data_IF_252973497514
#
_entry.id   IF_252973497514
#
_cell.length_a   1.000
_cell.length_b   1.000
_cell.length_c   1.000
_cell.angle_alpha   90.00
_cell.angle_beta   90.00
_cell.angle_gamma   90.00
#
_symmetry.space_group_name_H-M   'P 1'
#
loop_
_entity.id
_entity.type
_entity.pdbx_description
1 polymer ?
#
# COMPACT_ATOMS: atom_id res chain seq x y z
N UNK A 1 -8.04 -1.04 26.61
CA UNK A 1 -7.56 -1.73 25.45
C UNK A 1 -8.95 -2.73 25.32
N UNK A 2 -9.72 -3.79 26.19
CA UNK A 2 -10.56 -4.76 26.09
C UNK A 2 -11.91 -3.82 25.85
N UNK A 3 -11.65 -3.08 26.44
CA UNK A 3 -13.38 -2.28 26.32
C UNK A 3 -13.81 -1.37 24.61
N UNK A 4 -12.54 -0.52 24.75
CA UNK A 4 -12.58 -0.22 23.51
C UNK A 4 -12.79 -0.74 22.44
N UNK A 5 -11.97 -2.25 22.31
CA UNK A 5 -11.59 -2.80 21.14
C UNK A 5 -13.29 -3.71 20.77
N UNK A 6 -13.96 -4.50 22.69
CA UNK A 6 -15.16 -4.72 22.13
C UNK A 6 -15.97 -3.77 21.56
N UNK A 7 -16.09 -2.39 22.14
CA UNK A 7 -17.19 -1.25 21.15
C UNK A 7 -16.89 -1.30 19.63
N UNK A 8 -15.52 -1.41 19.16
CA UNK A 8 -15.32 -1.39 18.15
C UNK A 8 -15.58 -2.72 16.69
N UNK A 9 -15.72 -3.72 17.66
CA UNK A 9 -16.37 -5.27 17.43
C UNK A 9 -17.71 -5.22 17.33
N UNK A 10 -18.39 -4.40 18.24
CA UNK A 10 -19.74 -4.26 18.35
C UNK A 10 -20.00 -2.99 16.73
N UNK A 11 -19.72 -1.95 17.01
CA UNK A 11 -19.56 -0.94 16.32
C UNK A 11 -19.87 -1.59 14.51
N UNK A 12 -18.57 -2.36 14.57
CA UNK A 12 -18.32 -2.21 13.08
C UNK A 12 -17.81 -4.29 12.73
N UNK A 13 -18.46 -4.90 13.23
CA UNK A 13 -17.78 -6.28 13.28
C UNK A 13 -16.46 -6.66 13.60
N UNK A 14 -16.33 -7.76 12.97
CA UNK A 14 -14.76 -8.57 13.00
C UNK A 14 -14.40 -8.04 11.61
N UNK A 15 -12.80 -7.91 11.86
CA UNK A 15 -11.63 -7.53 10.67
C UNK A 15 -10.43 -8.51 11.63
N UNK A 16 -9.49 -8.67 10.61
CA UNK A 16 -8.69 -9.97 10.61
C UNK A 16 -7.47 -9.02 11.84
N UNK A 17 -7.38 -7.53 11.45
CA UNK A 17 -6.60 -6.55 12.80
C UNK A 17 -7.82 -7.03 14.13
N UNK A 18 -8.85 -6.73 13.68
CA UNK A 18 -9.78 -6.66 15.10
C UNK A 18 -9.53 -8.15 16.30
N UNK A 19 -9.62 -9.04 15.49
CA UNK A 19 -9.78 -10.74 16.34
C UNK A 19 -8.19 -10.55 16.37
N UNK A 20 -7.05 -10.35 15.78
CA UNK A 20 -5.62 -10.53 16.12
C UNK A 20 -5.11 -9.71 17.29
N UNK A 21 -6.22 -8.21 17.15
CA UNK A 21 -6.24 -7.75 18.64
C UNK A 21 -6.85 -7.72 20.19
N UNK A 22 -7.86 -9.03 19.63
CA UNK A 22 -8.12 -9.81 20.93
C UNK A 22 -7.56 -10.73 21.10
N UNK A 23 -7.17 -11.40 20.26
CA UNK A 23 -5.96 -12.43 21.13
C UNK A 23 -4.85 -11.77 21.94
N UNK A 24 -4.20 -10.34 21.59
CA UNK A 24 -3.16 -10.01 21.87
C UNK A 24 -3.84 -9.55 23.73
N UNK A 25 -5.06 -8.76 23.47
CA UNK A 25 -5.28 -8.23 24.38
C UNK A 25 -6.00 -9.80 25.41
N UNK A 26 -6.57 -10.70 25.10
CA UNK A 26 -7.13 -11.68 25.85
C UNK A 26 -5.43 -12.30 26.94
N UNK A 27 -4.35 -12.13 25.82
CA UNK A 27 -3.01 -12.92 26.22
C UNK A 27 -2.67 -11.91 27.20
N UNK A 28 -2.60 -10.77 27.19
CA UNK A 28 -2.11 -9.59 28.41
C UNK A 28 -3.06 -9.62 29.48
N UNK A 29 -4.46 -9.66 28.98
CA UNK A 29 -5.11 -10.16 30.72
C UNK A 29 -4.81 -11.65 31.25
N UNK A 30 -4.68 -12.29 30.38
CA UNK A 30 -4.12 -13.85 30.90
C UNK A 30 -3.29 -13.22 31.94
N UNK A 31 -1.82 -12.99 30.97
CA UNK A 31 -0.57 -12.65 32.37
C UNK A 31 -1.28 -11.96 33.14
N UNK A 32 -1.81 -10.27 33.12
CA UNK A 32 -1.64 -9.77 34.12
C UNK A 32 -2.43 -10.66 35.45
N UNK A 33 -3.55 -11.31 35.25
CA UNK A 33 -4.50 -11.80 35.91
C UNK A 33 -3.60 -12.57 36.48
N UNK A 34 -2.76 -13.92 35.83
CA UNK A 34 -2.36 -14.66 36.32
C UNK A 34 -1.09 -14.36 37.08
N UNK A 35 -0.03 -13.77 37.08
CA UNK A 35 0.47 -12.32 37.89
C UNK A 35 -0.11 -11.78 39.06
N UNK A 36 -0.90 -11.18 39.07
CA UNK A 36 -1.81 -10.69 40.10
C UNK A 36 -1.93 -11.53 40.99
N UNK A 37 -2.40 -13.00 40.74
CA UNK A 37 -3.17 -14.00 41.37
C UNK A 37 -1.60 -14.56 41.94
N UNK A 38 -0.63 -14.94 41.55
CA UNK A 38 0.27 -15.59 41.96
C UNK A 38 1.09 -14.71 42.95
N UNK A 39 1.07 -13.39 42.96
CA UNK A 39 1.84 -12.32 44.22
C UNK A 39 0.66 -12.62 45.25
N UNK A 40 -0.63 -12.29 45.13
CA UNK A 40 -1.49 -11.96 46.21
C UNK A 40 -1.78 -13.46 46.74
N UNK A 41 -1.39 -14.10 46.17
CA UNK A 41 -1.51 -15.70 47.51
C UNK A 41 -0.67 -16.43 47.93
N UNK A 42 -1.05 -16.66 49.19
CA UNK A 42 0.40 -16.49 50.23
C UNK A 42 1.38 -17.92 49.58
N UNK A 43 2.79 -17.51 49.91
CA UNK A 43 3.77 -18.82 49.54
C UNK A 43 4.61 -18.37 48.12
N UNK A 44 5.28 -19.47 47.53
CA UNK A 44 6.14 -19.14 46.91
C UNK A 44 5.59 -18.56 45.20
N UNK A 45 5.62 -17.58 45.33
CA UNK A 45 4.81 -16.51 44.23
C UNK A 45 5.97 -16.63 42.55
N UNK A 46 6.78 -17.20 43.14
CA UNK A 46 7.95 -16.90 41.63
C UNK A 46 8.26 -18.56 41.46
N UNK A 47 7.68 -19.01 41.87
CA UNK A 47 7.27 -20.48 41.34
C UNK A 47 6.22 -20.73 40.54
N UNK A 48 5.16 -20.26 41.10
CA UNK A 48 4.49 -20.24 40.23
C UNK A 48 3.82 -19.16 39.15
N UNK A 49 4.86 -17.96 38.95
CA UNK A 49 4.91 -17.68 38.09
C UNK A 49 5.93 -18.09 36.81
N UNK A 50 6.57 -18.35 37.26
CA UNK A 50 7.63 -19.82 36.39
C UNK A 50 6.69 -20.95 36.15
N UNK A 51 6.11 -21.54 36.51
CA UNK A 51 5.08 -22.21 36.00
C UNK A 51 4.13 -21.80 35.21
N UNK A 52 3.34 -20.54 35.67
CA UNK A 52 2.50 -19.78 34.57
C UNK A 52 2.98 -19.33 33.62
N UNK A 53 3.86 -18.66 33.01
CA UNK A 53 4.70 -18.75 32.34
C UNK A 53 5.05 -19.83 31.14
N UNK A 54 5.56 -20.81 31.71
CA UNK A 54 5.70 -21.98 30.74
C UNK A 54 4.18 -22.08 30.06
N UNK A 55 3.13 -22.24 30.62
CA UNK A 55 1.79 -22.93 30.01
C UNK A 55 1.18 -22.10 29.39
N UNK A 56 1.97 -20.15 29.25
CA UNK A 56 1.31 -19.61 28.60
C UNK A 56 1.97 -19.41 27.25
N UNK A 57 3.40 -19.83 27.41
CA UNK A 57 4.10 -19.83 26.22
C UNK A 57 3.91 -20.67 25.65
N UNK A 58 3.53 -22.23 25.79
CA UNK A 58 2.57 -22.98 25.47
C UNK A 58 1.15 -22.85 24.57
N UNK A 59 0.34 -22.14 25.39
CA UNK A 59 -0.99 -22.06 24.91
C UNK A 59 -0.56 -20.68 23.76
N UNK A 60 0.31 -19.65 23.79
CA UNK A 60 0.51 -19.05 22.49
C UNK A 60 1.12 -19.45 21.53
N UNK A 61 1.93 -20.73 21.85
CA UNK A 61 2.71 -21.39 20.89
C UNK A 61 1.33 -22.00 19.89
N UNK A 62 0.58 -22.29 20.90
CA UNK A 62 -0.52 -23.06 20.24
C UNK A 62 -1.73 -21.92 19.43
N UNK A 63 -1.72 -21.44 19.97
CA UNK A 63 -2.60 -20.38 19.20
C UNK A 63 -2.30 -19.38 18.03
N UNK A 64 -0.68 -19.21 18.12
CA UNK A 64 0.25 -18.91 16.51
C UNK A 64 0.15 -20.02 15.46
N UNK A 65 0.22 -21.24 16.15
CA UNK A 65 0.31 -22.44 14.81
C UNK A 65 -1.03 -22.46 14.48
N UNK A 66 -2.20 -22.19 15.44
CA UNK A 66 -3.63 -22.05 14.80
C UNK A 66 -4.03 -21.24 13.63
N UNK A 67 -3.01 -19.88 14.18
CA UNK A 67 -3.96 -18.87 13.31
C UNK A 67 -2.80 -18.86 11.96
N UNK A 68 -1.64 -19.52 12.03
CA UNK A 68 -0.99 -19.65 10.57
C UNK A 68 -1.79 -20.93 10.18
N UNK A 69 -2.25 -21.63 10.43
CA UNK A 69 -3.29 -22.67 9.55
C UNK A 69 -4.95 -22.32 9.24
N UNK A 70 -5.29 -23.06 8.35
CA UNK A 70 -6.51 -22.84 7.95
C UNK A 70 -8.04 -22.70 9.09
N UNK A 71 -7.35 -23.48 9.87
CA UNK A 71 -7.97 -23.69 11.38
C UNK A 71 -8.64 -22.69 11.91
N UNK A 72 -7.87 -21.65 12.18
CA UNK A 72 -8.23 -20.23 12.95
C UNK A 72 -7.88 -19.27 11.22
N UNK A 73 -8.60 -18.97 10.74
CA UNK A 73 -8.93 -18.38 9.21
C UNK A 73 -9.35 -17.18 9.95
N UNK A 74 -8.93 -15.78 10.18
CA UNK A 74 -9.32 -14.41 10.35
C UNK A 74 -10.14 -14.20 9.56
N UNK A 75 -10.22 -14.13 8.32
CA UNK A 75 -10.40 -13.61 6.95
C UNK A 75 -11.76 -14.17 7.01
N UNK A 76 -11.33 -15.74 6.87
CA UNK A 76 -13.39 -16.07 7.10
C UNK A 76 -14.42 -15.82 8.11
N UNK A 77 -13.80 -15.82 9.48
CA UNK A 77 -14.50 -15.37 10.49
C UNK A 77 -14.79 -13.80 10.72
N UNK A 78 -13.82 -12.84 9.73
CA UNK A 78 -14.43 -11.39 9.11
C UNK A 78 -15.25 -11.39 8.22
N UNK A 79 -15.22 -11.86 6.92
CA UNK A 79 -16.07 -11.99 5.97
C UNK A 79 -17.65 -12.78 6.54
N UNK A 80 -17.87 -13.71 7.05
CA UNK A 80 -18.97 -13.87 7.52
C UNK A 80 -19.39 -13.02 8.44
N UNK A 81 -18.68 -12.58 9.70
CA UNK A 81 -19.00 -11.46 10.43
C UNK A 81 -19.79 -10.19 9.18
N UNK A 82 -19.30 -10.16 8.66
CA UNK A 82 -19.64 -8.69 7.65
C UNK A 82 -20.69 -9.13 7.51
N UNK A 83 -21.22 -10.21 6.37
CA UNK A 83 -21.93 -10.60 6.06
C UNK A 83 -23.39 -10.69 6.70
N UNK A 84 -23.15 -11.22 7.54
CA UNK A 84 -24.04 -11.61 8.83
C UNK A 84 -24.35 -10.41 9.23
N UNK A 85 -24.09 -9.39 9.74
CA UNK A 85 -24.48 -7.96 10.07
C UNK A 85 -25.62 -7.44 8.57
N UNK A 86 -24.77 -7.22 7.19
CA UNK A 86 -25.24 -7.39 6.26
C UNK A 86 -26.87 -7.92 6.28
N UNK A 87 -26.79 -9.35 6.68
CA UNK A 87 -28.11 -9.98 5.75
C UNK A 87 -28.59 -9.70 7.28
N UNK A 88 -28.37 -9.14 8.50
CA UNK A 88 -29.55 -8.74 10.17
C UNK A 88 -29.98 -7.12 9.43
N UNK A 89 -29.47 -6.63 8.18
CA UNK A 89 -29.72 -5.02 8.19
C UNK A 89 -28.86 -4.02 9.67
N UNK A 90 -28.38 -4.28 9.73
CA UNK A 90 -27.01 -3.63 10.59
C UNK A 90 -26.07 -2.61 9.86
N UNK A 91 -26.24 -3.22 8.53
CA UNK A 91 -25.16 -2.45 7.64
C UNK A 91 -25.53 -2.36 6.40
N UNK A 92 -25.76 -1.14 5.60
CA UNK A 92 -26.81 -0.93 4.42
C UNK A 92 -25.89 -1.21 3.25
N UNK A 93 -26.12 -1.45 1.92
CA UNK A 93 -25.35 -1.24 0.90
C UNK A 93 -23.91 -0.48 0.63
N UNK A 94 -24.15 0.71 1.27
CA UNK A 94 -22.99 2.20 0.80
C UNK A 94 -22.00 1.79 2.25
N UNK A 95 -22.85 0.99 3.41
CA UNK A 95 -21.35 0.83 4.30
C UNK A 95 -20.49 -0.66 4.25
N UNK A 96 -21.50 -1.44 3.38
CA UNK A 96 -20.38 -2.94 3.54
C UNK A 96 -19.30 -2.23 2.45
N UNK A 97 -18.34 -2.70 3.19
CA UNK A 97 -17.05 -2.77 2.39
C UNK A 97 -16.70 -4.03 1.80
N UNK A 98 -17.13 -3.68 0.20
CA UNK A 98 -17.19 -4.87 -0.52
C UNK A 98 -15.86 -4.91 -1.60
N UNK A 99 -15.06 -3.57 -0.92
CA UNK A 99 -13.59 -3.54 -1.61
C UNK A 99 -13.01 -5.18 -0.71
N UNK A 100 -12.92 -4.50 0.36
CA UNK A 100 -11.61 -5.49 1.05
C UNK A 100 -12.11 -6.67 0.92
N UNK A 101 -13.51 -7.10 1.13
CA UNK A 101 -14.18 -8.16 0.59
C UNK A 101 -13.02 -9.11 -0.74
N UNK A 102 -13.52 -8.07 -1.63
CA UNK A 102 -13.73 -8.50 -2.96
C UNK A 102 -11.82 -8.67 -3.11
N UNK A 103 -10.97 -8.13 -2.62
CA UNK A 103 -9.69 -7.83 -3.01
C UNK A 103 -8.73 -8.40 -1.30
N UNK A 104 -8.87 -7.89 -0.58
CA UNK A 104 -7.86 -7.86 0.76
C UNK A 104 -7.87 -8.91 1.59
N UNK A 105 -9.44 -10.05 1.63
CA UNK A 105 -9.49 -11.22 2.19
C UNK A 105 -9.29 -12.51 1.11
N UNK A 106 -8.79 -12.35 0.25
CA UNK A 106 -8.67 -13.57 -0.46
C UNK A 106 -9.88 -14.73 -0.53
N UNK A 107 -9.38 -15.81 -1.23
CA UNK A 107 -10.98 -16.36 -1.33
C UNK A 107 -11.77 -15.91 -0.23
N UNK A 108 -11.77 -16.11 0.94
CA UNK A 108 -12.82 -16.30 2.14
C UNK A 108 -13.48 -15.24 1.71
N UNK A 109 -12.87 -13.76 1.61
CA UNK A 109 -13.90 -12.32 0.99
C UNK A 109 -14.54 -12.96 -0.06
N UNK A 110 -13.61 -13.34 -1.21
CA UNK A 110 -14.55 -13.63 -2.54
C UNK A 110 -15.81 -14.39 -2.06
N UNK A 111 -15.73 -15.47 -1.36
CA UNK A 111 -16.53 -16.54 -1.10
C UNK A 111 -18.05 -15.84 -0.73
N UNK A 112 -17.83 -14.40 0.43
CA UNK A 112 -18.93 -13.88 0.87
C UNK A 112 -19.45 -12.92 -0.25
N UNK A 113 -18.48 -12.03 -1.43
CA UNK A 113 -19.29 -11.41 -2.55
C UNK A 113 -20.42 -12.43 -3.23
N UNK A 114 -19.47 -13.41 -3.42
CA UNK A 114 -20.58 -14.12 -4.38
C UNK A 114 -21.81 -14.51 -3.50
N UNK A 115 -21.44 -14.78 -2.10
CA UNK A 115 -22.69 -15.11 -1.94
C UNK A 115 -23.83 -14.05 -1.83
N UNK A 116 -23.15 -12.86 -1.07
CA UNK A 116 -24.07 -12.08 -1.59
C UNK A 116 -24.54 -11.45 -3.07
N UNK A 117 -24.07 -11.87 -3.93
CA UNK A 117 -24.58 -11.39 -5.31
C UNK A 117 -25.74 -12.82 -5.82
N UNK A 118 -25.67 -13.98 -4.76
CA UNK A 118 -26.36 -15.30 -5.34
C UNK A 118 -27.47 -14.67 -4.17
N UNK A 119 -27.49 -13.87 -3.09
CA UNK A 119 -28.87 -13.21 -2.56
C UNK A 119 -29.12 -12.26 -3.04
N UNK A 120 -28.73 -11.29 -3.88
CA UNK A 120 -29.43 -9.75 -4.73
C UNK A 120 -30.81 -10.19 -5.02
N UNK A 121 -30.49 -11.20 -6.00
CA UNK A 121 -32.24 -11.68 -6.52
C UNK A 121 -33.09 -11.75 -5.66
N UNK A 122 -33.90 -11.15 -5.13
CA UNK A 122 -34.88 -10.98 -4.31
C UNK A 122 -34.82 -10.29 -3.18
N UNK A 123 -33.54 -9.07 -3.13
CA UNK A 123 -33.86 -8.19 -1.77
C UNK A 123 -34.45 -6.88 -2.37
N UNK A 124 -34.93 -6.03 -1.65
CA UNK A 124 -35.20 -4.67 -2.32
C UNK A 124 -33.91 -3.74 -2.47
N UNK A 125 -33.06 -4.39 -1.67
CA UNK A 125 -31.42 -3.39 -2.09
C UNK A 125 -30.50 -4.23 -3.33
N UNK A 126 -31.11 -5.76 -3.79
CA UNK A 126 -30.37 -6.41 -4.80
C UNK A 126 -29.45 -5.77 -5.50
N UNK A 127 -30.54 -4.82 -6.79
CA UNK A 127 -29.99 -4.05 -8.09
C UNK A 127 -28.78 -3.01 -7.58
N UNK A 128 -29.01 -2.21 -6.52
CA UNK A 128 -28.33 -1.43 -5.50
C UNK A 128 -26.69 -1.52 -5.54
N UNK A 129 -27.03 -3.37 -4.80
CA UNK A 129 -25.88 -4.27 -4.26
C UNK A 129 -25.06 -4.65 -5.22
N UNK A 130 -25.82 -5.34 -6.41
CA UNK A 130 -25.08 -5.88 -7.74
C UNK A 130 -24.60 -4.38 -8.79
N UNK A 131 -25.06 -3.45 -8.80
CA UNK A 131 -24.33 -2.55 -9.37
C UNK A 131 -22.99 -2.08 -8.32
N UNK A 132 -23.08 -1.97 -7.29
CA UNK A 132 -21.53 -1.82 -6.37
C UNK A 132 -20.83 -2.96 -6.43
N UNK A 133 -21.35 -4.08 -6.28
CA UNK A 133 -20.45 -5.50 -6.73
C UNK A 133 -19.76 -4.65 -8.16
N UNK A 134 -20.03 -4.63 -9.55
CA UNK A 134 -19.63 -4.44 -10.75
C UNK A 134 -19.05 -3.23 -10.50
N UNK A 135 -19.24 -2.12 -10.02
CA UNK A 135 -18.30 -0.95 -9.76
C UNK A 135 -17.14 -1.29 -9.18
N UNK A 136 -17.28 -2.41 -8.14
CA UNK A 136 -15.78 -2.58 -7.38
C UNK A 136 -15.15 -3.50 -8.89
N UNK A 137 -15.93 -4.42 -9.37
CA UNK A 137 -14.70 -4.79 -10.03
C UNK A 137 -14.34 -4.71 -11.54
N UNK A 138 -15.07 -3.28 -11.90
CA UNK A 138 -14.89 -3.02 -13.13
C UNK A 138 -13.97 -1.43 -12.66
N UNK A 139 -13.91 -1.04 -11.62
CA UNK A 139 -12.98 0.19 -10.95
C UNK A 139 -11.82 -0.29 -10.12
N UNK A 140 -11.43 -2.16 -10.81
CA UNK A 140 -10.36 -2.83 -9.79
C UNK A 140 -8.90 -2.02 -9.81
N UNK A 141 -8.71 -0.11 -10.77
CA UNK A 141 -7.68 0.25 -10.35
C UNK A 141 -7.92 1.55 -9.47
N UNK A 142 -7.86 1.40 -8.50
CA UNK A 142 -8.64 1.74 -7.10
C UNK A 142 -8.35 3.74 -7.42
N UNK A 143 -9.38 4.16 -7.43
CA UNK A 143 -9.77 5.48 -6.50
C UNK A 143 -10.94 5.50 -5.84
N UNK A 144 -10.98 6.06 -4.30
CA UNK A 144 -11.90 5.99 -3.79
C UNK A 144 -12.71 7.34 -4.08
N UNK A 145 -14.30 8.20 -4.01
CA UNK A 145 -14.90 9.16 -4.32
C UNK A 145 -13.65 10.13 -4.31
N UNK A 146 -13.16 9.97 -3.15
CA UNK A 146 -12.32 11.09 -2.33
C UNK A 146 -10.86 11.04 -3.23
N UNK A 147 -10.59 10.01 -4.02
CA UNK A 147 -9.12 10.36 -4.55
C UNK A 147 -9.51 10.62 -5.86
N UNK A 148 -10.89 10.50 -6.73
CA UNK A 148 -11.09 10.97 -7.82
C UNK A 148 -11.09 12.39 -7.74
N UNK A 149 -11.69 12.73 -6.17
CA UNK A 149 -11.61 14.29 -6.07
C UNK A 149 -10.34 15.09 -5.90
N UNK A 150 -9.09 14.20 -5.54
CA UNK A 150 -7.89 14.57 -5.18
C UNK A 150 -7.42 14.62 -6.30
N UNK A 151 -6.69 13.52 -6.90
CA UNK A 151 -5.87 13.39 -8.01
C UNK A 151 -5.96 14.35 -9.03
N UNK A 152 -6.68 15.05 -9.41
CA UNK A 152 -7.17 15.98 -10.21
C UNK A 152 -6.17 17.53 -9.64
N UNK A 153 -6.49 18.07 -8.56
CA UNK A 153 -5.90 18.69 -7.23
C UNK A 153 -4.76 18.40 -7.11
N UNK A 154 -4.50 17.55 -6.84
CA UNK A 154 -2.65 16.81 -6.72
C UNK A 154 -1.78 17.29 -8.13
N UNK A 155 -2.26 16.72 -9.16
CA UNK A 155 -1.38 16.65 -10.63
C UNK A 155 -1.65 18.34 -11.00
N UNK A 156 -2.57 19.34 -10.65
CA UNK A 156 -2.26 20.40 -11.03
C UNK A 156 -1.58 21.30 -9.74
N UNK A 157 -1.16 20.98 -8.85
CA UNK A 157 -0.51 21.56 -7.66
C UNK A 157 1.19 21.37 -8.20
N UNK A 158 1.30 19.80 -8.67
CA UNK A 158 2.51 19.65 -8.65
C UNK A 158 3.31 20.27 -10.46
N UNK A 159 2.36 20.47 -11.26
CA UNK A 159 2.38 21.32 -12.52
C UNK A 159 2.71 22.58 -11.68
N UNK A 160 2.00 23.01 -11.28
CA UNK A 160 2.42 24.44 -10.67
C UNK A 160 3.52 24.51 -10.06
N UNK A 161 4.21 23.95 -9.01
CA UNK A 161 5.25 24.20 -7.97
C UNK A 161 6.27 23.63 -8.28
N UNK A 162 6.24 22.28 -9.05
CA UNK A 162 7.50 21.12 -9.01
C UNK A 162 8.22 21.89 -10.35
N UNK A 163 9.75 22.31 -10.08
CA UNK A 163 10.87 22.26 -10.84
C UNK A 163 10.60 21.43 -11.85
N UNK A 164 10.65 21.69 -13.26
CA UNK A 164 10.58 20.99 -14.43
C UNK A 164 12.02 21.46 -15.54
N UNK A 165 12.40 20.50 -16.32
CA UNK A 165 13.22 20.99 -17.74
C UNK A 165 12.68 20.49 -18.95
N UNK A 166 12.68 20.78 -20.07
CA UNK A 166 12.46 22.67 -19.77
C UNK A 166 11.43 22.86 -18.79
N UNK A 167 11.82 24.65 -18.57
CA UNK A 167 11.04 24.76 -17.85
C UNK A 167 9.50 25.02 -18.65
N UNK A 168 9.08 25.40 -19.86
CA UNK A 168 7.84 25.44 -20.43
C UNK A 168 7.65 24.17 -20.80
N UNK A 169 8.10 23.02 -20.50
CA UNK A 169 7.26 21.74 -20.80
C UNK A 169 5.84 21.62 -20.24
N UNK A 170 5.10 21.28 -21.39
CA UNK A 170 3.75 21.20 -20.49
C UNK A 170 3.86 19.50 -20.04
N UNK A 171 3.33 19.80 -18.48
CA UNK A 171 3.71 17.95 -18.04
C UNK A 171 1.91 18.45 -17.41
N UNK A 172 0.99 19.22 -17.70
CA UNK A 172 -0.46 18.77 -16.74
C UNK A 172 -1.39 17.42 -17.41
N UNK A 173 -1.31 17.16 -18.87
CA UNK A 173 -1.94 16.18 -18.88
C UNK A 173 -1.18 14.72 -18.54
N UNK A 174 -0.13 14.46 -18.49
CA UNK A 174 0.64 13.65 -18.54
C UNK A 174 0.12 13.27 -16.94
N UNK A 175 0.74 14.29 -16.05
CA UNK A 175 0.18 13.84 -14.47
C UNK A 175 -1.13 13.74 -14.30
N UNK A 176 -2.14 14.50 -15.26
CA UNK A 176 -3.15 14.20 -14.84
C UNK A 176 -3.59 12.83 -15.01
N UNK A 177 -2.91 12.27 -15.99
CA UNK A 177 -3.04 10.14 -16.21
C UNK A 177 -2.69 9.70 -14.45
N UNK A 178 -2.02 9.93 -14.28
CA UNK A 178 -1.23 9.12 -12.67
C UNK A 178 -2.30 9.18 -12.05
N UNK A 179 -2.16 8.08 -11.08
CA UNK A 179 -3.12 7.52 -9.74
C UNK A 179 -2.65 8.32 -8.36
N UNK A 180 -3.75 8.84 -7.67
CA UNK A 180 -3.80 9.27 -6.61
C UNK A 180 -2.52 8.93 -6.04
N UNK A 181 -1.71 7.67 -6.24
CA UNK A 181 -1.42 7.26 -5.06
C UNK A 181 0.71 7.34 -5.39
N UNK A 182 0.52 7.65 -6.84
CA UNK A 182 1.89 7.80 -7.54
C UNK A 182 1.80 9.75 -7.51
N UNK A 183 0.94 10.68 -6.91
CA UNK A 183 1.13 11.93 -7.24
C UNK A 183 1.00 11.92 -5.82
N UNK A 184 0.74 11.62 -4.95
CA UNK A 184 0.88 11.45 -3.71
C UNK A 184 2.39 11.34 -3.10
N UNK A 185 3.01 10.11 -4.12
CA UNK A 185 4.54 9.88 -3.82
C UNK A 185 5.36 10.66 -4.25
N UNK A 186 4.86 11.09 -5.76
CA UNK A 186 6.14 12.24 -5.89
C UNK A 186 5.67 13.44 -5.28
N UNK A 187 4.67 13.75 -5.09
CA UNK A 187 4.36 15.05 -4.11
C UNK A 187 5.19 14.95 -2.85
N UNK A 188 5.10 14.00 -2.03
CA UNK A 188 5.51 14.04 -0.65
C UNK A 188 7.30 14.14 -0.89
N UNK A 189 7.63 13.31 -2.05
CA UNK A 189 9.34 13.49 -2.05
C UNK A 189 9.29 15.03 -2.06
N UNK A 190 8.97 15.94 -3.45
CA UNK A 190 8.94 17.07 -3.93
C UNK A 190 8.76 18.39 -2.55
N UNK A 191 7.98 17.79 -1.24
CA UNK A 191 7.59 18.45 -0.24
C UNK A 191 9.03 18.58 0.71
N UNK A 192 9.95 17.50 0.81
CA UNK A 192 10.71 17.19 1.35
C UNK A 192 11.92 18.10 1.70
N UNK A 193 12.18 19.39 1.68
CA UNK A 193 12.74 20.53 1.47
C UNK A 193 13.12 21.67 0.91
N UNK A 194 13.66 22.51 1.00
CA UNK A 194 14.15 23.66 0.28
C UNK A 194 15.61 23.39 -0.08
N UNK A 195 16.94 23.49 -0.72
CA UNK A 195 16.18 23.15 -2.23
C UNK A 195 15.50 21.98 -2.81
N UNK A 196 14.26 22.14 -3.37
CA UNK A 196 13.77 20.91 -3.83
C UNK A 196 14.05 19.60 -4.07
N UNK A 197 13.82 18.47 -3.96
CA UNK A 197 14.20 16.97 -3.69
C UNK A 197 13.31 16.27 -4.97
N UNK A 198 13.00 17.13 -5.84
CA UNK A 198 12.13 16.30 -7.17
C UNK A 198 12.24 17.65 -8.57
N UNK A 199 12.35 16.75 -9.25
CA UNK A 199 12.62 17.58 -10.46
C UNK A 199 11.55 16.45 -11.59
N UNK A 200 11.23 17.35 -12.88
CA UNK A 200 9.67 16.85 -13.87
C UNK A 200 11.01 17.05 -14.93
N UNK A 201 11.71 15.80 -15.57
CA UNK A 201 12.63 16.16 -17.12
C UNK A 201 11.33 15.42 -18.16
N UNK A 202 11.85 16.33 -19.04
CA UNK A 202 11.06 16.16 -20.18
C UNK A 202 11.81 15.80 -21.44
N UNK A 203 11.51 15.17 -22.20
CA UNK A 203 12.37 14.79 -24.16
C UNK A 203 11.79 13.09 -23.50
N UNK A 204 13.03 12.77 -25.37
CA UNK A 204 13.10 11.15 -25.75
C UNK A 204 13.30 10.25 -24.49
N UNK A 205 13.30 9.87 -23.76
CA UNK A 205 13.73 9.19 -22.67
C UNK A 205 13.32 7.30 -23.06
N UNK A 206 12.25 7.07 -24.07
CA UNK A 206 12.41 5.82 -24.46
C UNK A 206 12.24 5.81 -25.84
N UNK A 207 13.42 5.34 -26.52
CA UNK A 207 13.34 5.61 -27.97
C UNK A 207 12.85 4.95 -29.03
N UNK A 208 12.17 3.49 -28.24
CA UNK A 208 11.02 2.97 -29.24
C UNK A 208 9.53 3.68 -29.00
N UNK A 209 9.35 4.49 -28.77
CA UNK A 209 8.48 5.42 -28.25
C UNK A 209 8.19 6.99 -28.76
N UNK A 210 7.55 7.09 -29.93
CA UNK A 210 7.53 8.19 -30.65
C UNK A 210 6.95 9.48 -30.04
N UNK A 211 8.02 10.37 -29.42
CA UNK A 211 7.33 11.57 -28.85
C UNK A 211 8.08 11.71 -27.39
N UNK A 212 7.99 12.98 -26.86
CA UNK A 212 8.48 12.97 -25.07
C UNK A 212 8.44 12.62 -24.45
N UNK A 213 8.67 11.58 -23.13
CA UNK A 213 8.55 11.33 -21.86
C UNK A 213 8.50 12.36 -21.26
N UNK A 214 7.73 11.93 -19.90
CA UNK A 214 8.19 12.53 -18.50
C UNK A 214 8.60 11.70 -17.28
N UNK A 215 10.07 11.56 -17.22
CA UNK A 215 10.39 11.80 -16.54
C UNK A 215 10.38 12.48 -14.60
N UNK A 216 10.04 11.50 -13.20
CA UNK A 216 9.31 12.06 -12.42
C UNK A 216 10.76 11.57 -11.75
N UNK A 217 11.58 12.52 -11.41
CA UNK A 217 12.88 12.49 -9.97
C UNK A 217 12.90 12.58 -9.40
N UNK A 218 12.93 11.94 -8.35
CA UNK A 218 12.97 11.93 -6.53
C UNK A 218 13.71 11.42 -5.96
N UNK A 219 13.53 12.19 -4.55
CA UNK A 219 14.11 11.51 -3.56
C UNK A 219 13.69 10.06 -3.21
N UNK A 220 14.31 8.82 -2.94
CA UNK A 220 13.73 8.01 -2.31
C UNK A 220 14.63 7.48 -0.85
N UNK A 221 14.19 7.30 0.36
CA UNK A 221 15.09 7.53 1.41
C UNK A 221 16.65 8.07 1.01
N UNK A 222 18.04 7.05 0.75
CA UNK A 222 19.17 7.61 0.64
C UNK A 222 19.58 7.48 -1.27
N UNK A 223 18.68 7.19 -1.61
CA UNK A 223 18.74 6.67 -3.06
C UNK A 223 17.93 7.79 -4.32
N UNK A 224 17.90 7.83 -5.54
CA UNK A 224 17.24 8.79 -6.48
C UNK A 224 15.90 7.46 -6.54
N UNK A 225 14.90 7.99 -7.04
CA UNK A 225 13.81 7.06 -8.04
C UNK A 225 13.60 7.96 -8.83
N UNK A 226 13.48 7.14 -9.91
CA UNK A 226 13.23 7.30 -11.45
C UNK A 226 11.75 6.88 -12.12
N UNK A 227 10.64 7.63 -12.24
CA UNK A 227 9.86 6.78 -12.72
C UNK A 227 9.44 7.42 -14.42
N UNK A 228 9.43 6.88 -15.74
CA UNK A 228 9.05 7.33 -16.60
C UNK A 228 7.51 7.12 -17.37
N UNK A 229 6.95 8.04 -17.59
CA UNK A 229 5.52 8.02 -18.04
C UNK A 229 5.49 8.75 -20.04
N UNK A 230 4.75 8.20 -20.69
CA UNK A 230 4.75 8.57 -22.05
C UNK A 230 3.44 9.78 -22.08
N UNK A 231 2.89 9.58 -22.88
CA UNK A 231 1.74 10.85 -23.82
C UNK A 231 0.54 10.06 -23.79
N UNK A 232 1.06 8.77 -23.39
CA UNK A 232 -0.79 7.69 -23.50
C UNK A 232 -0.64 7.16 -21.97
N UNK A 233 0.52 7.50 -21.05
CA UNK A 233 0.66 6.57 -19.77
C UNK A 233 0.76 5.92 -19.35
N UNK A 234 1.66 5.21 -20.63
CA UNK A 234 2.54 3.92 -20.38
C UNK A 234 3.68 3.97 -19.09
N UNK A 235 4.22 3.54 -18.62
CA UNK A 235 4.83 3.72 -17.56
C UNK A 235 6.30 2.60 -17.46
N UNK A 236 7.09 3.26 -17.18
CA UNK A 236 8.41 2.84 -16.80
C UNK A 236 9.22 2.76 -15.32
N UNK A 237 9.02 1.70 -14.84
CA UNK A 237 10.27 2.46 -13.94
C UNK A 237 11.46 1.83 -13.69
N UNK A 238 12.33 2.93 -13.77
CA UNK A 238 13.71 2.75 -13.28
C UNK A 238 14.57 2.74 -12.42
N UNK A 239 15.00 1.62 -12.03
CA UNK A 239 15.71 1.47 -11.18
C UNK A 239 17.27 2.16 -11.37
N UNK A 240 17.57 3.24 -10.23
CA UNK A 240 18.40 3.86 -10.47
C UNK A 240 19.64 3.17 -10.49
N UNK A 241 20.24 2.82 -11.60
CA UNK A 241 21.48 2.28 -12.08
C UNK A 241 22.73 3.20 -11.01
N UNK A 242 23.11 2.83 -10.34
CA UNK A 242 24.38 3.51 -10.20
C UNK A 242 25.26 2.93 -11.11
N UNK A 243 25.92 3.77 -11.68
CA UNK A 243 27.16 3.33 -12.07
C UNK A 243 28.61 4.81 -12.17
N UNK A 244 29.37 4.31 -10.84
CA UNK A 244 30.55 5.09 -10.55
C UNK A 244 31.48 5.39 -11.57
N UNK A 245 31.77 6.40 -12.72
CA UNK A 245 33.26 6.77 -12.87
C UNK A 245 34.01 6.86 -11.26
N UNK A 246 34.84 5.91 -10.97
CA UNK A 246 35.65 6.56 -10.05
C UNK A 246 34.88 6.94 -8.69
N UNK A 247 34.80 6.30 -7.92
CA UNK A 247 35.61 6.51 -6.14
C UNK A 247 34.43 7.64 -5.33
N UNK A 248 33.24 8.48 -5.78
CA UNK A 248 32.20 9.10 -5.01
C UNK A 248 30.85 8.87 -4.86
N UNK A 249 30.26 8.85 -4.07
CA UNK A 249 28.92 8.14 -3.75
C UNK A 249 27.60 9.62 -4.72
N UNK A 250 27.29 9.09 -5.75
CA UNK A 250 26.75 10.43 -5.95
C UNK A 250 25.11 11.03 -5.00
N UNK A 251 25.64 11.86 -4.67
CA UNK A 251 24.45 12.86 -4.12
C UNK A 251 23.12 13.01 -4.56
N UNK A 252 22.25 12.40 -4.10
CA UNK A 252 21.00 12.24 -4.97
C UNK A 252 20.26 13.70 -4.80
N UNK A 253 20.72 14.73 -4.36
CA UNK A 253 20.59 16.10 -3.90
C UNK A 253 21.14 16.53 -4.84
N UNK A 254 22.97 16.91 -4.80
CA UNK A 254 23.47 17.61 -6.15
C UNK A 254 22.90 17.30 -7.52
N UNK A 255 22.46 15.80 -7.41
CA UNK A 255 21.93 15.36 -8.56
C UNK A 255 21.08 15.85 -9.52
N UNK A 256 19.93 16.37 -8.27
CA UNK A 256 18.58 16.94 -8.61
C UNK A 256 19.07 18.24 -9.19
N UNK A 257 19.83 18.42 -8.18
CA UNK A 257 19.87 20.51 -8.65
C UNK A 257 21.08 20.44 -9.82
N UNK A 258 21.65 19.38 -10.30
CA UNK A 258 22.10 19.33 -11.40
C UNK A 258 21.26 19.63 -12.54
N UNK A 259 20.00 18.50 -12.73
CA UNK A 259 18.98 18.24 -13.67
C UNK A 259 18.70 19.47 -13.70
N UNK A 260 18.16 20.08 -12.39
CA UNK A 260 17.81 21.72 -12.43
C UNK A 260 18.26 22.75 -13.06
N UNK A 261 19.77 22.27 -13.40
CA UNK A 261 20.21 23.37 -13.58
C UNK A 261 20.65 23.52 -15.28
N UNK A 262 19.52 22.32 -16.03
CA UNK A 262 20.36 21.90 -17.17
C UNK A 262 21.78 21.06 -17.56
N UNK A 263 22.18 20.78 -16.16
CA UNK A 263 23.42 20.17 -16.47
C UNK A 263 23.51 18.51 -16.36
N UNK A 264 22.94 18.34 -17.54
CA UNK A 264 22.47 16.87 -17.94
C UNK A 264 22.97 16.55 -19.58
N UNK A 265 22.82 14.86 -19.46
CA UNK A 265 22.86 14.51 -20.92
C UNK A 265 21.45 13.58 -20.86
N UNK A 266 20.72 13.53 -22.39
CA UNK A 266 19.61 12.10 -22.14
C UNK A 266 20.56 11.20 -23.41
N UNK A 267 21.08 10.59 -22.89
CA UNK A 267 22.12 9.62 -23.32
C UNK A 267 21.96 7.93 -23.00
N UNK A 268 22.42 6.98 -24.00
CA UNK A 268 22.53 5.72 -23.50
C UNK A 268 23.31 5.05 -22.40
N UNK A 269 23.16 4.08 -21.56
CA UNK A 269 23.68 3.54 -21.01
C UNK A 269 25.34 3.38 -21.16
N UNK A 270 26.14 3.93 -20.25
CA UNK A 270 27.14 3.60 -20.41
C UNK A 270 27.87 2.23 -19.54
N UNK A 271 26.92 0.82 -19.88
CA UNK A 271 27.13 -0.25 -19.40
C UNK A 271 26.63 -0.80 -20.91
N UNK A 272 27.20 -1.84 -21.36
CA UNK A 272 26.47 -2.63 -22.50
C UNK A 272 25.41 -3.67 -21.91
N UNK A 273 24.39 -3.94 -22.51
CA UNK A 273 23.08 -4.37 -22.43
C UNK A 273 23.46 -5.91 -23.11
N UNK A 274 23.40 -7.29 -22.11
CA UNK A 274 23.25 -8.31 -22.98
C UNK A 274 21.65 -9.10 -23.52
N UNK A 275 21.62 -8.89 -24.78
CA UNK A 275 20.37 -9.24 -25.51
C UNK A 275 19.89 -10.63 -25.90
N UNK A 276 18.82 -10.82 -25.57
CA UNK A 276 18.60 -12.48 -25.34
C UNK A 276 16.99 -12.33 -25.87
N UNK A 277 16.53 -12.53 -27.11
CA UNK A 277 15.55 -12.43 -27.71
C UNK A 277 14.91 -11.16 -27.66
N UNK A 278 13.63 -10.94 -26.62
CA UNK A 278 13.06 -10.01 -26.60
C UNK A 278 13.43 -9.19 -25.11
N UNK A 279 14.43 -10.78 -24.73
CA UNK A 279 14.85 -9.92 -22.90
C UNK A 279 16.43 -9.05 -23.39
N UNK A 280 16.20 -8.01 -22.43
CA UNK A 280 17.50 -7.09 -22.41
C UNK A 280 18.23 -7.03 -20.73
N UNK A 281 19.26 -7.82 -20.76
CA UNK A 281 19.87 -7.71 -19.32
C UNK A 281 20.92 -6.64 -18.91
N UNK A 282 20.41 -5.48 -18.50
CA UNK A 282 21.51 -4.27 -17.99
C UNK A 282 22.46 -4.77 -16.86
N UNK A 283 23.84 -4.89 -16.76
CA UNK A 283 24.42 -5.51 -15.76
C UNK A 283 24.61 -4.23 -14.62
N UNK A 284 24.23 -4.49 -13.47
CA UNK A 284 23.96 -3.25 -12.33
C UNK A 284 25.01 -3.64 -11.03
N UNK A 285 25.60 -2.73 -10.50
CA UNK A 285 26.75 -3.13 -9.45
C UNK A 285 25.91 -2.39 -8.55
N UNK A 286 26.06 -3.41 -7.15
CA UNK A 286 25.20 -2.85 -6.14
C UNK A 286 26.41 -1.89 -5.03
N UNK A 287 25.98 -0.83 -5.09
CA UNK A 287 26.72 0.01 -4.25
C UNK A 287 27.24 -0.36 -2.73
N UNK A 288 28.72 -0.61 -2.20
CA UNK A 288 28.70 -1.09 -0.95
C UNK A 288 28.47 0.01 0.42
#
# INVERSE_FOLDING_TARGET
AAYGLWLRVAQHGWTPNRLAGALAVGALLAYGAGYALAVLTPGNWGQRIRQFNIRMAILLTVALALWLTPLLNAERISARSQLARFLDGRVSVEELDLWTLSYSWGRAGQAAVAELEALAPGRADGERLLARIRDIRTGGSAASATDQALAPRLARELAARTPRVPADADVGDRLARLDVHELLAFRNACEAGRPPRCVIVVGDLVPSVEGDEMALVSHVGDDLGVAVVDAEGRKWRAHVMWSRAEGEAADPRATIEAIIRGEYEIGVPSVKALRVGPVEIVPFRPGR
#
